data_IF_780896722747
#
_entry.id   IF_780896722747
#
_cell.length_a   1.000
_cell.length_b   1.000
_cell.length_c   1.000
_cell.angle_alpha   90.00
_cell.angle_beta   90.00
_cell.angle_gamma   90.00
#
_symmetry.space_group_name_H-M   'P 1'
#
loop_
_entity.id
_entity.type
_entity.pdbx_description
1 polymer ?
#
# COMPACT_ATOMS: atom_id res chain seq x y z
N UNK A 1 4.21 -21.25 34.41
CA UNK A 1 4.11 -20.65 35.78
C UNK A 1 4.78 -22.07 36.95
N UNK A 2 3.91 -23.19 36.46
CA UNK A 2 4.75 -24.42 37.78
C UNK A 2 6.33 -24.44 37.80
N UNK A 3 7.43 -24.45 36.94
CA UNK A 3 8.81 -24.21 36.73
C UNK A 3 9.15 -22.81 37.58
N UNK A 4 8.28 -21.80 37.38
CA UNK A 4 8.93 -20.53 37.98
C UNK A 4 8.55 -20.35 39.24
N UNK A 5 7.80 -21.38 39.93
CA UNK A 5 7.29 -21.48 41.41
C UNK A 5 8.39 -22.51 41.76
N UNK A 6 8.83 -23.18 41.69
CA UNK A 6 9.99 -24.56 41.70
C UNK A 6 11.25 -23.97 42.01
N UNK A 7 11.43 -22.67 40.98
CA UNK A 7 13.05 -21.77 40.93
C UNK A 7 12.63 -20.87 41.99
N UNK A 8 11.43 -20.18 42.37
CA UNK A 8 11.45 -19.58 43.71
C UNK A 8 11.54 -19.93 44.74
N UNK A 9 10.92 -21.23 45.35
CA UNK A 9 11.01 -22.06 46.46
C UNK A 9 11.95 -22.82 46.51
N UNK A 10 13.18 -23.28 45.62
CA UNK A 10 14.05 -24.14 45.80
C UNK A 10 15.27 -23.78 46.83
N UNK A 11 15.14 -22.73 47.32
CA UNK A 11 15.84 -22.28 48.19
C UNK A 11 15.10 -22.95 49.70
N UNK A 12 13.98 -23.17 50.12
CA UNK A 12 13.63 -23.57 51.22
C UNK A 12 12.91 -24.83 51.32
N UNK A 13 12.76 -25.60 49.80
CA UNK A 13 12.38 -27.12 49.49
C UNK A 13 13.06 -27.46 48.83
N UNK A 14 13.52 -29.18 48.88
CA UNK A 14 14.00 -30.36 47.94
C UNK A 14 13.39 -30.06 46.50
N UNK A 15 14.36 -29.38 44.98
CA UNK A 15 13.96 -29.56 43.96
C UNK A 15 12.82 -31.05 43.24
N UNK A 16 13.37 -32.10 44.07
CA UNK A 16 12.51 -33.07 43.77
C UNK A 16 11.07 -33.02 44.47
N UNK A 17 11.06 -32.86 45.86
CA UNK A 17 9.74 -32.94 46.34
C UNK A 17 8.69 -31.57 45.74
N UNK A 18 9.59 -30.60 45.41
CA UNK A 18 8.67 -29.47 44.63
C UNK A 18 7.71 -29.97 43.02
N UNK A 19 9.05 -30.82 42.19
CA UNK A 19 8.49 -31.27 41.44
C UNK A 19 7.57 -32.23 41.53
N UNK A 20 7.54 -32.78 42.04
CA UNK A 20 6.42 -34.43 42.67
C UNK A 20 5.57 -33.35 42.95
N UNK A 21 5.09 -32.84 43.69
CA UNK A 21 3.73 -32.25 44.34
C UNK A 21 3.31 -31.34 42.91
N UNK A 22 4.08 -30.80 42.19
CA UNK A 22 3.69 -29.82 41.02
C UNK A 22 3.67 -30.55 39.30
N UNK A 23 3.70 -32.03 39.82
CA UNK A 23 3.61 -32.84 38.95
C UNK A 23 4.42 -32.37 37.60
N UNK A 24 5.53 -31.85 37.53
CA UNK A 24 6.38 -31.67 36.74
C UNK A 24 7.96 -32.84 37.01
N UNK A 25 8.81 -32.50 35.60
CA UNK A 25 9.83 -33.60 36.25
C UNK A 25 10.59 -32.71 36.05
N UNK A 26 12.03 -32.93 36.85
CA UNK A 26 13.05 -32.59 37.36
C UNK A 26 14.20 -31.92 36.53
N UNK A 27 14.20 -32.91 35.50
CA UNK A 27 14.86 -32.28 33.96
C UNK A 27 14.54 -31.50 33.11
N UNK A 28 12.67 -31.13 33.12
CA UNK A 28 12.01 -30.20 32.89
C UNK A 28 12.56 -28.76 33.39
N UNK A 29 12.43 -29.44 35.01
CA UNK A 29 12.72 -27.54 35.46
C UNK A 29 14.00 -26.95 35.32
N UNK A 30 15.48 -28.27 35.03
CA UNK A 30 16.71 -27.65 34.99
C UNK A 30 16.70 -27.44 33.53
N UNK A 31 16.39 -28.02 32.44
CA UNK A 31 15.86 -27.38 31.13
C UNK A 31 15.33 -25.97 31.30
N UNK A 32 14.29 -25.72 31.91
CA UNK A 32 13.80 -24.54 32.11
C UNK A 32 14.60 -23.46 32.78
N UNK A 33 15.49 -23.63 33.63
CA UNK A 33 16.75 -22.61 34.18
C UNK A 33 17.61 -22.53 33.41
N UNK A 34 18.17 -23.14 32.54
CA UNK A 34 18.89 -23.34 31.04
C UNK A 34 18.48 -22.54 30.00
N UNK A 35 17.43 -22.55 29.78
CA UNK A 35 16.11 -21.66 28.84
C UNK A 35 16.12 -20.40 28.81
N UNK A 36 15.89 -20.25 30.51
CA UNK A 36 15.74 -18.60 31.05
C UNK A 36 16.80 -17.94 31.22
N UNK A 37 18.00 -18.08 31.41
CA UNK A 37 18.79 -16.85 31.09
C UNK A 37 19.82 -16.84 30.32
N UNK A 38 19.16 -17.89 29.05
CA UNK A 38 19.80 -17.38 27.61
C UNK A 38 18.65 -16.43 26.89
N UNK A 39 19.80 -15.81 26.23
CA UNK A 39 19.27 -14.44 25.17
C UNK A 39 18.53 -15.34 24.43
N UNK A 40 17.39 -14.61 24.02
CA UNK A 40 16.78 -15.26 23.10
C UNK A 40 17.37 -14.95 21.42
N UNK A 41 17.50 -16.31 20.95
CA UNK A 41 17.77 -16.08 19.77
C UNK A 41 17.24 -15.66 18.39
N UNK A 42 16.01 -14.96 18.86
CA UNK A 42 15.36 -14.54 17.90
C UNK A 42 15.13 -12.85 18.16
N UNK A 43 16.14 -12.58 19.39
CA UNK A 43 15.72 -11.05 19.59
C UNK A 43 16.14 -10.00 18.59
N UNK A 44 17.14 -10.17 17.63
CA UNK A 44 17.45 -9.35 16.54
C UNK A 44 16.17 -9.73 15.34
N UNK A 45 16.18 -10.78 14.74
CA UNK A 45 14.67 -10.51 14.09
C UNK A 45 13.62 -10.48 14.57
N UNK A 46 13.08 -10.26 15.51
CA UNK A 46 12.13 -9.34 16.53
C UNK A 46 12.38 -7.77 16.77
N UNK A 47 13.20 -7.28 16.76
CA UNK A 47 13.69 -6.16 16.86
C UNK A 47 13.22 -5.75 15.56
N UNK A 48 14.20 -6.00 14.25
CA UNK A 48 13.48 -5.82 12.68
C UNK A 48 12.46 -6.13 12.34
N UNK A 49 11.37 -6.86 12.66
CA UNK A 49 10.30 -6.95 12.56
C UNK A 49 9.29 -6.05 13.10
N UNK A 50 9.55 -5.79 14.39
CA UNK A 50 9.04 -4.46 14.98
C UNK A 50 9.40 -2.89 14.18
N UNK A 51 10.48 -2.75 13.70
CA UNK A 51 10.83 -1.73 13.07
C UNK A 51 10.83 -1.61 11.71
N UNK A 52 10.48 -2.32 10.79
CA UNK A 52 9.73 -2.63 9.67
C UNK A 52 8.64 -2.84 9.62
N UNK A 53 7.70 -3.30 10.72
CA UNK A 53 6.03 -2.98 11.03
C UNK A 53 6.05 -1.43 11.15
N UNK A 54 6.39 -1.12 11.51
CA UNK A 54 6.42 0.61 11.94
C UNK A 54 6.74 1.17 11.49
N UNK A 55 7.80 0.67 10.45
CA UNK A 55 7.79 1.77 9.09
C UNK A 55 7.33 1.49 8.00
N UNK A 56 6.72 0.42 7.59
CA UNK A 56 4.99 0.33 7.07
C UNK A 56 4.25 1.17 7.34
N UNK A 57 4.14 1.67 7.93
CA UNK A 57 2.80 1.98 8.93
C UNK A 57 1.95 1.38 9.33
N UNK A 58 2.06 -0.02 9.78
CA UNK A 58 1.30 -0.97 10.00
C UNK A 58 0.80 -1.73 9.42
N UNK A 59 1.25 -1.23 8.03
CA UNK A 59 0.14 -2.01 6.67
C UNK A 59 0.85 -3.28 6.65
N UNK A 60 2.21 -3.68 6.37
CA UNK A 60 2.65 -5.32 5.98
C UNK A 60 1.87 -6.45 6.96
N UNK A 61 1.10 -7.02 6.34
CA UNK A 61 1.38 -7.86 6.57
C UNK A 61 2.20 -9.27 6.43
N UNK A 62 2.42 -10.98 6.59
CA UNK A 62 3.15 -11.92 6.44
C UNK A 62 3.79 -11.39 4.90
N UNK A 63 3.20 -11.88 4.22
CA UNK A 63 4.04 -11.89 2.86
C UNK A 63 5.09 -10.55 2.38
N UNK A 64 4.55 -9.16 2.42
CA UNK A 64 5.52 -8.57 3.08
C UNK A 64 6.55 -8.16 3.70
N UNK A 65 5.95 -9.13 4.74
CA UNK A 65 7.15 -8.83 6.03
C UNK A 65 8.50 -9.63 5.38
N UNK A 66 8.09 -11.02 5.04
CA UNK A 66 8.85 -12.19 5.03
C UNK A 66 9.90 -11.41 3.38
N UNK A 67 9.43 -10.63 3.07
CA UNK A 67 10.62 -10.00 1.65
C UNK A 67 11.15 -9.10 2.49
N UNK A 68 10.68 -8.06 3.10
CA UNK A 68 11.30 -7.45 4.44
C UNK A 68 12.69 -7.83 4.81
N UNK A 69 12.02 -8.98 5.77
CA UNK A 69 13.15 -9.75 6.14
C UNK A 69 14.27 -10.11 5.68
N UNK A 70 13.88 -10.94 4.54
CA UNK A 70 14.62 -11.45 3.59
C UNK A 70 16.18 -10.07 2.75
N UNK A 71 15.18 -8.78 2.88
CA UNK A 71 16.08 -7.86 1.92
C UNK A 71 17.15 -7.44 3.83
N UNK A 72 17.14 -7.43 4.59
CA UNK A 72 17.76 -7.76 5.92
C UNK A 72 18.50 -8.70 5.83
N UNK A 73 18.92 -9.42 5.55
CA UNK A 73 19.37 -10.46 5.27
C UNK A 73 18.95 -11.79 6.13
N UNK A 74 17.93 -11.62 7.03
CA UNK A 74 17.33 -12.75 7.37
C UNK A 74 16.98 -14.02 6.57
N UNK A 75 17.11 -15.20 6.66
CA UNK A 75 17.08 -16.67 6.70
C UNK A 75 15.46 -16.88 7.17
N UNK A 76 14.52 -16.38 6.44
CA UNK A 76 13.04 -16.65 7.39
C UNK A 76 12.06 -17.37 6.13
N UNK A 77 11.28 -18.00 6.61
CA UNK A 77 10.33 -18.91 6.21
C UNK A 77 8.68 -18.00 6.79
N UNK A 78 7.63 -18.45 5.75
CA UNK A 78 6.39 -17.74 6.26
C UNK A 78 5.46 -18.14 7.53
N UNK A 79 5.84 -19.36 7.72
CA UNK A 79 5.77 -20.18 8.89
C UNK A 79 6.04 -19.65 10.27
N UNK A 80 7.13 -19.11 10.69
CA UNK A 80 8.63 -18.45 11.49
C UNK A 80 7.72 -16.81 11.69
N UNK A 81 7.57 -15.96 10.43
CA UNK A 81 7.25 -15.18 10.33
C UNK A 81 6.11 -14.65 11.05
N UNK A 82 4.88 -15.40 10.32
CA UNK A 82 3.42 -15.74 11.08
C UNK A 82 3.54 -15.75 12.73
N UNK A 83 4.26 -16.91 13.18
CA UNK A 83 3.79 -16.96 14.90
C UNK A 83 5.04 -15.53 15.18
N UNK A 84 6.09 -15.30 14.88
CA UNK A 84 6.39 -14.08 16.08
C UNK A 84 5.73 -12.66 15.61
N UNK A 85 4.93 -12.30 14.38
CA UNK A 85 3.83 -11.52 14.47
C UNK A 85 2.82 -11.44 15.02
N UNK A 86 2.30 -12.96 15.07
CA UNK A 86 1.24 -12.91 16.53
C UNK A 86 2.19 -12.82 17.83
N UNK A 87 2.95 -13.51 18.01
CA UNK A 87 3.77 -13.37 19.41
C UNK A 87 3.43 -12.00 19.96
N UNK A 88 4.08 -10.81 18.74
CA UNK A 88 4.57 -9.41 18.94
C UNK A 88 3.43 -8.64 18.79
N UNK A 89 1.76 -9.09 18.64
CA UNK A 89 0.68 -8.48 18.20
C UNK A 89 0.41 -8.10 17.13
N UNK A 90 1.24 -8.06 16.02
CA UNK A 90 1.21 -7.53 15.09
C UNK A 90 0.38 -8.53 13.84
N UNK A 91 -0.50 -7.01 12.78
CA UNK A 91 -1.24 -7.92 12.00
C UNK A 91 -0.82 -6.76 10.86
N UNK A 92 -1.22 -6.62 9.52
CA UNK A 92 -1.03 -5.97 8.64
C UNK A 92 -2.60 -5.23 8.68
N UNK A 93 -2.85 -3.92 8.13
CA UNK A 93 -4.01 -3.45 7.70
C UNK A 93 -4.61 -4.51 6.60
N UNK A 94 -6.17 -5.08 6.63
CA UNK A 94 -7.17 -5.81 5.60
C UNK A 94 -7.85 -4.96 5.56
N UNK A 95 -8.42 -5.39 4.07
CA UNK A 95 -9.37 -4.74 3.18
C UNK A 95 -10.62 -4.29 3.98
N UNK A 96 -11.46 -3.44 4.21
CA UNK A 96 -12.27 -3.19 4.72
C UNK A 96 -13.53 -3.76 3.58
N UNK A 97 -15.02 -3.98 3.71
CA UNK A 97 -15.84 -4.07 2.38
C UNK A 97 -16.57 -2.85 2.54
N UNK A 98 -16.09 -2.16 1.03
CA UNK A 98 -16.76 -0.83 1.34
C UNK A 98 -16.40 -0.33 -0.44
N UNK A 99 -17.69 -0.71 -1.42
CA UNK A 99 -17.78 -0.53 -2.46
C UNK A 99 -18.88 0.79 -2.87
N UNK A 100 -18.48 2.08 -3.02
CA UNK A 100 -18.64 2.75 -3.45
C UNK A 100 -19.30 2.90 -4.86
N UNK A 101 -20.16 3.58 -5.22
CA UNK A 101 -20.44 4.00 -7.01
C UNK A 101 -20.45 5.31 -7.01
N UNK A 102 -19.52 5.84 -7.63
CA UNK A 102 -18.82 7.37 -7.80
C UNK A 102 -18.49 7.60 -9.23
N UNK A 103 -19.26 6.96 -10.36
CA UNK A 103 -19.21 7.31 -11.74
C UNK A 103 -20.02 7.68 -12.07
N UNK A 104 -20.61 8.95 -12.87
CA UNK A 104 -21.77 9.42 -13.33
C UNK A 104 -21.15 9.32 -14.69
N UNK A 105 -21.83 8.42 -15.78
CA UNK A 105 -21.65 8.06 -17.31
C UNK A 105 -22.83 8.66 -18.16
N UNK A 106 -23.71 9.21 -17.36
CA UNK A 106 -24.59 9.48 -18.26
C UNK A 106 -24.73 10.99 -18.75
N UNK A 107 -23.75 11.23 -19.37
CA UNK A 107 -23.35 13.03 -19.82
C UNK A 107 -23.45 12.71 -21.29
N UNK A 108 -23.89 13.37 -21.95
CA UNK A 108 -23.42 13.61 -23.96
C UNK A 108 -22.41 14.20 -24.42
N UNK A 109 -21.15 13.77 -23.73
CA UNK A 109 -20.01 14.39 -24.22
C UNK A 109 -19.17 12.87 -25.07
N UNK A 110 -18.21 13.72 -25.68
CA UNK A 110 -17.52 12.77 -26.85
C UNK A 110 -17.01 11.62 -25.64
N UNK A 111 -16.54 10.08 -26.20
CA UNK A 111 -16.11 9.30 -24.97
C UNK A 111 -15.04 8.80 -26.14
N UNK A 112 -13.95 8.63 -25.88
CA UNK A 112 -12.95 7.49 -26.14
C UNK A 112 -12.63 6.54 -26.42
N UNK A 113 -12.05 6.14 -27.16
CA UNK A 113 -12.12 4.53 -27.85
C UNK A 113 -11.57 3.71 -26.52
N UNK A 114 -11.43 2.86 -26.28
CA UNK A 114 -11.07 2.23 -25.50
C UNK A 114 -9.03 1.21 -26.14
N UNK A 115 -8.35 2.01 -26.24
CA UNK A 115 -7.18 1.31 -26.52
C UNK A 115 -6.48 1.06 -25.94
N UNK A 116 -6.20 1.37 -24.43
CA UNK A 116 -5.53 0.47 -23.38
C UNK A 116 -5.95 -1.25 -23.52
N UNK A 117 -7.46 -1.75 -23.65
CA UNK A 117 -7.75 -3.22 -23.73
C UNK A 117 -7.19 -3.99 -22.51
N UNK A 118 -7.00 -3.11 -21.11
CA UNK A 118 -6.54 -4.24 -20.06
C UNK A 118 -4.91 -4.67 -20.27
N UNK A 119 -4.23 -3.90 -21.22
CA UNK A 119 -3.00 -4.10 -20.91
C UNK A 119 -2.16 -3.87 -19.91
N UNK A 120 -2.82 -3.73 -18.66
CA UNK A 120 -1.80 -3.44 -17.45
C UNK A 120 -0.82 -4.15 -17.19
N UNK A 121 -0.13 -5.21 -17.49
CA UNK A 121 1.28 -5.63 -17.37
C UNK A 121 2.62 -4.87 -17.23
N UNK A 122 3.51 -4.94 -16.37
CA UNK A 122 4.38 -3.96 -16.15
C UNK A 122 5.24 -4.27 -16.83
N UNK A 123 5.30 -5.33 -17.59
CA UNK A 123 6.34 -5.41 -18.70
C UNK A 123 5.89 -5.07 -20.03
N UNK A 124 4.57 -4.43 -20.29
CA UNK A 124 4.05 -3.81 -21.47
C UNK A 124 4.71 -2.96 -22.00
N UNK A 125 4.41 -3.12 -23.44
CA UNK A 125 5.32 -1.70 -24.29
C UNK A 125 4.95 -0.58 -24.07
N UNK A 126 3.67 -0.52 -24.20
CA UNK A 126 2.15 0.89 -23.90
C UNK A 126 2.61 1.42 -22.57
N UNK A 127 3.25 2.70 -23.53
CA UNK A 127 3.55 3.58 -22.23
C UNK A 127 2.08 4.12 -22.22
N UNK A 128 1.42 4.47 -20.24
CA UNK A 128 0.14 4.06 -20.49
C UNK A 128 0.27 4.82 -18.96
N UNK A 129 -0.47 5.98 -18.75
CA UNK A 129 -0.56 6.81 -17.65
C UNK A 129 -2.13 6.71 -17.30
N UNK A 130 -3.05 6.31 -15.85
CA UNK A 130 -4.35 6.17 -15.21
C UNK A 130 -4.68 7.13 -14.56
N UNK A 131 -5.73 7.87 -15.27
CA UNK A 131 -6.38 8.93 -14.30
C UNK A 131 -7.54 8.06 -13.60
N UNK A 132 -7.98 8.78 -11.94
CA UNK A 132 -9.15 8.52 -11.35
C UNK A 132 -9.58 9.17 -10.18
N UNK A 133 -10.60 9.58 -10.30
CA UNK A 133 -10.84 10.39 -8.75
C UNK A 133 -11.73 9.41 -7.47
N UNK A 134 -11.20 9.73 -6.73
CA UNK A 134 -12.20 9.42 -5.09
C UNK A 134 -12.30 10.61 -4.48
N UNK A 135 -13.12 10.48 -3.31
CA UNK A 135 -13.31 11.51 -2.12
C UNK A 135 -13.18 10.64 -0.92
N UNK A 136 -12.57 11.58 0.12
CA UNK A 136 -12.02 11.71 1.21
C UNK A 136 -13.00 11.74 2.21
N UNK A 137 -13.66 11.68 2.94
CA UNK A 137 -14.83 12.07 4.20
C UNK A 137 -13.69 13.10 4.87
N UNK A 138 -14.21 14.09 5.74
CA UNK A 138 -13.74 15.16 6.73
C UNK A 138 -15.12 15.33 7.49
N UNK A 139 -14.89 15.99 8.18
CA UNK A 139 -15.64 16.73 9.18
C UNK A 139 -16.13 17.96 8.35
N UNK A 140 -15.54 18.58 7.80
CA UNK A 140 -15.88 19.90 7.24
C UNK A 140 -16.63 20.12 5.51
N UNK A 141 -16.61 18.28 5.47
CA UNK A 141 -17.02 17.66 4.18
C UNK A 141 -16.19 17.17 3.21
N UNK A 142 -16.62 16.47 1.76
CA UNK A 142 -15.93 15.92 1.46
C UNK A 142 -14.99 16.74 0.12
N UNK A 143 -13.61 15.72 0.64
CA UNK A 143 -12.23 16.00 -0.06
C UNK A 143 -12.55 15.47 -1.06
N UNK A 144 -12.11 16.01 -2.81
CA UNK A 144 -11.99 15.34 -3.62
C UNK A 144 -10.60 15.08 -4.61
N UNK A 145 -9.84 13.55 -4.64
CA UNK A 145 -8.52 13.22 -4.67
C UNK A 145 -8.77 13.07 -6.18
N UNK A 146 -8.17 13.82 -7.60
CA UNK A 146 -7.78 12.98 -8.75
C UNK A 146 -6.00 12.68 -8.52
N UNK A 147 -5.99 11.50 -9.15
CA UNK A 147 -4.38 11.01 -9.33
C UNK A 147 -4.30 11.02 -10.69
N UNK A 148 -2.86 10.48 -10.69
CA UNK A 148 -2.35 9.97 -12.54
C UNK A 148 -1.30 9.51 -12.08
N UNK A 149 -1.92 7.65 -12.51
CA UNK A 149 -0.39 7.37 -12.29
C UNK A 149 0.28 6.30 -13.14
N UNK A 150 0.89 6.19 -13.28
CA UNK A 150 2.27 5.42 -14.25
C UNK A 150 1.68 3.60 -14.26
N UNK A 151 1.26 3.06 -15.39
CA UNK A 151 0.58 2.09 -15.29
C UNK A 151 2.06 0.98 -15.20
N UNK A 152 3.26 1.05 -15.85
CA UNK A 152 4.45 0.17 -15.73
C UNK A 152 4.47 0.19 -14.48
N UNK A 153 5.38 1.27 -13.98
CA UNK A 153 5.71 1.26 -12.38
C UNK A 153 4.78 1.57 -11.16
N UNK A 154 3.38 2.11 -11.36
CA UNK A 154 2.79 1.97 -10.37
C UNK A 154 3.03 3.33 -9.63
N UNK A 155 3.94 4.26 -9.74
CA UNK A 155 3.90 5.49 -9.10
C UNK A 155 2.83 6.08 -9.68
N UNK A 156 2.27 7.02 -8.24
CA UNK A 156 1.67 8.11 -8.62
C UNK A 156 2.73 9.11 -9.06
N UNK A 157 2.37 9.94 -10.03
CA UNK A 157 3.03 10.56 -10.81
C UNK A 157 2.54 12.21 -10.32
N UNK A 158 1.85 12.53 -10.12
CA UNK A 158 0.62 13.84 -9.93
C UNK A 158 -0.66 13.26 -8.98
N UNK A 159 -1.09 14.18 -8.54
CA UNK A 159 -2.31 14.59 -7.81
C UNK A 159 -2.92 15.82 -7.55
N UNK A 160 -4.18 16.00 -7.36
CA UNK A 160 -4.58 17.22 -6.80
C UNK A 160 -5.87 17.09 -5.69
N UNK A 161 -6.17 17.85 -5.06
CA UNK A 161 -6.89 17.67 -4.09
C UNK A 161 -8.29 19.13 -4.22
N UNK A 162 -9.54 19.09 -3.61
CA UNK A 162 -10.31 20.56 -4.55
C UNK A 162 -11.44 19.54 -3.34
N UNK A 163 -12.56 20.76 -2.41
CA UNK A 163 -13.73 20.85 -1.87
C UNK A 163 -14.49 20.15 -2.80
N UNK A 164 -14.64 20.58 -4.31
CA UNK A 164 -15.34 20.70 -5.16
C UNK A 164 -15.02 19.59 -6.05
N UNK A 165 -15.45 19.05 -7.07
CA UNK A 165 -14.73 18.04 -8.41
C UNK A 165 -15.05 18.80 -9.57
N UNK A 166 -14.53 19.62 -10.23
CA UNK A 166 -14.55 20.35 -11.28
C UNK A 166 -13.83 20.02 -12.11
N UNK A 167 -13.90 20.40 -13.60
CA UNK A 167 -13.30 19.47 -14.36
C UNK A 167 -11.29 20.35 -14.24
N UNK A 168 -11.19 20.80 -14.03
CA UNK A 168 -10.09 21.83 -13.61
C UNK A 168 -9.40 20.61 -12.59
N UNK A 169 -9.95 19.73 -11.66
CA UNK A 169 -9.45 19.09 -10.57
C UNK A 169 -8.17 17.99 -11.19
N UNK A 170 -8.87 17.37 -12.34
CA UNK A 170 -7.98 16.68 -13.23
C UNK A 170 -7.13 16.82 -13.97
N UNK A 171 -7.34 17.83 -14.60
CA UNK A 171 -6.15 19.21 -15.39
C UNK A 171 -5.06 19.51 -14.34
N UNK A 172 -5.39 19.58 -13.11
CA UNK A 172 -3.97 20.02 -12.31
C UNK A 172 -3.98 18.89 -11.86
N UNK A 173 -3.98 17.83 -11.46
CA UNK A 173 -3.35 16.32 -11.47
C UNK A 173 -2.77 16.17 -12.70
N UNK A 174 -3.49 16.50 -13.64
CA UNK A 174 -2.00 16.21 -15.18
C UNK A 174 -1.02 16.65 -15.31
N UNK A 175 -1.16 18.15 -15.07
CA UNK A 175 -0.18 19.31 -15.05
C UNK A 175 0.58 18.51 -13.91
N UNK A 176 0.22 18.69 -12.93
CA UNK A 176 1.33 17.60 -11.93
C UNK A 176 1.98 16.90 -12.19
N UNK A 177 1.52 15.90 -12.88
CA UNK A 177 2.10 14.52 -12.87
C UNK A 177 3.11 15.04 -14.44
N UNK A 178 2.68 15.51 -15.30
CA UNK A 178 3.61 16.09 -16.87
C UNK A 178 5.07 16.62 -16.25
N UNK A 179 4.75 17.54 -14.65
CA UNK A 179 5.81 18.15 -14.54
C UNK A 179 7.17 17.71 -13.75
N UNK A 180 6.67 16.97 -13.28
CA UNK A 180 7.11 15.57 -12.81
C UNK A 180 7.99 15.07 -13.26
N UNK A 181 7.28 14.20 -14.08
CA UNK A 181 7.62 13.44 -15.19
C UNK A 181 7.27 13.39 -16.32
N UNK A 182 8.19 14.39 -17.18
CA UNK A 182 7.90 14.60 -18.71
C UNK A 182 8.09 13.23 -19.65
N UNK A 183 6.82 12.89 -20.60
CA UNK A 183 7.43 11.43 -21.31
C UNK A 183 7.07 12.70 -22.63
N UNK A 184 7.72 11.30 -23.69
CA UNK A 184 7.30 11.51 -25.16
C UNK A 184 5.71 11.68 -25.39
N UNK A 185 5.58 12.22 -26.51
CA UNK A 185 4.46 12.10 -27.91
C UNK A 185 4.06 10.61 -27.58
N UNK A 186 3.07 10.30 -27.71
CA UNK A 186 1.79 8.88 -27.75
C UNK A 186 1.32 8.19 -26.79
N UNK A 187 1.96 8.78 -25.99
CA UNK A 187 1.63 7.88 -24.28
C UNK A 187 0.04 7.95 -23.94
N UNK A 188 -0.52 6.68 -23.96
CA UNK A 188 -2.03 6.98 -23.64
C UNK A 188 -2.15 7.46 -22.29
N UNK A 189 -3.60 7.95 -22.28
CA UNK A 189 -3.76 8.47 -20.98
C UNK A 189 -5.17 8.16 -20.62
N UNK A 190 -5.29 6.68 -19.70
CA UNK A 190 -6.66 6.31 -19.71
C UNK A 190 -7.14 6.57 -18.10
N UNK A 191 -8.72 6.76 -18.30
CA UNK A 191 -9.27 7.22 -17.50
C UNK A 191 -10.83 6.27 -17.65
N UNK A 192 -11.81 6.72 -16.42
CA UNK A 192 -13.34 6.26 -16.49
C UNK A 192 -13.88 7.09 -17.46
N UNK A 193 -15.24 7.02 -17.60
CA UNK A 193 -15.86 7.87 -18.30
C UNK A 193 -16.81 8.97 -17.55
N UNK A 194 -16.10 9.32 -16.40
CA UNK A 194 -16.72 10.61 -15.72
C UNK A 194 -16.29 11.90 -16.77
N UNK A 195 -17.61 12.99 -16.07
CA UNK A 195 -17.51 13.70 -17.25
C UNK A 195 -16.92 14.74 -17.08
N UNK A 196 -15.76 14.81 -16.06
CA UNK A 196 -14.32 15.49 -16.19
C UNK A 196 -13.13 14.97 -17.25
N UNK A 197 -13.03 14.26 -17.12
CA UNK A 197 -12.09 13.12 -18.04
C UNK A 197 -12.97 13.24 -19.69
N UNK A 198 -14.27 13.32 -19.77
CA UNK A 198 -14.79 13.63 -21.23
C UNK A 198 -14.86 14.82 -21.04
N UNK A 199 -14.28 15.79 -20.64
CA UNK A 199 -14.59 17.28 -20.97
C UNK A 199 -13.53 17.98 -22.06
N UNK A 200 -13.73 18.83 -22.70
CA UNK A 200 -12.93 19.08 -24.17
C UNK A 200 -11.80 19.89 -23.70
N UNK A 201 -11.75 20.77 -22.07
CA UNK A 201 -10.75 21.23 -21.83
C UNK A 201 -9.92 20.28 -21.66
N UNK A 202 -10.04 18.77 -20.99
CA UNK A 202 -9.12 18.11 -20.45
C UNK A 202 -8.84 17.40 -22.07
N UNK A 203 -9.41 17.40 -22.67
CA UNK A 203 -9.24 16.76 -24.08
C UNK A 203 -8.10 17.14 -24.62
N UNK A 204 -8.44 18.81 -24.50
CA UNK A 204 -7.32 20.09 -25.20
C UNK A 204 -5.93 19.71 -24.24
N UNK A 205 -6.42 19.81 -23.41
CA UNK A 205 -4.82 20.10 -22.18
C UNK A 205 -4.00 18.37 -23.20
N UNK A 206 -4.82 17.45 -22.87
CA UNK A 206 -3.87 16.17 -23.00
C UNK A 206 -3.16 15.83 -24.64
N UNK A 207 -3.89 16.47 -25.34
CA UNK A 207 -3.33 16.70 -26.91
C UNK A 207 -2.60 18.00 -27.03
N UNK A 208 -2.21 18.82 -25.89
CA UNK A 208 -1.59 20.25 -26.26
C UNK A 208 0.23 19.26 -25.38
N UNK A 209 -0.27 18.35 -24.89
CA UNK A 209 1.20 17.42 -24.46
C UNK A 209 1.58 15.87 -25.13
N UNK A 210 0.72 15.95 -26.30
CA UNK A 210 1.04 14.90 -27.05
C UNK A 210 0.36 13.20 -26.48
N UNK A 211 -0.46 13.46 -25.41
CA UNK A 211 -0.84 12.13 -24.96
C UNK A 211 -2.37 11.95 -26.02
N UNK A 212 -2.43 10.40 -26.30
CA UNK A 212 -3.69 9.82 -26.99
C UNK A 212 -4.43 9.40 -25.80
N UNK A 213 -5.97 9.89 -25.50
CA UNK A 213 -7.09 9.63 -24.66
C UNK A 213 -7.14 7.74 -24.92
N UNK A 214 -7.88 7.42 -23.60
CA UNK A 214 -8.04 5.92 -23.77
C UNK A 214 -9.05 6.38 -22.62
N UNK A 215 -10.51 5.58 -22.75
CA UNK A 215 -11.23 5.48 -21.40
C UNK A 215 -12.02 4.04 -21.74
N UNK A 216 -12.45 3.85 -20.38
CA UNK A 216 -12.99 2.44 -19.92
C UNK A 216 -14.48 2.18 -20.71
N UNK A 217 -14.27 0.79 -21.01
CA UNK A 217 -16.17 0.60 -21.24
C UNK A 217 -16.96 0.80 -20.48
N UNK A 218 -18.33 1.17 -21.03
CA UNK A 218 -19.48 1.22 -20.33
C UNK A 218 -20.07 0.44 -19.17
N UNK A 219 -19.98 0.73 -17.83
CA UNK A 219 -20.52 -0.56 -17.16
C UNK A 219 -19.31 -1.43 -16.71
N UNK A 220 -18.13 -1.47 -17.06
CA UNK A 220 -16.64 -2.24 -17.28
C UNK A 220 -15.76 -1.43 -16.17
N UNK A 221 -15.93 -1.86 -14.56
CA UNK A 221 -14.52 -1.30 -13.74
C UNK A 221 -13.62 -1.66 -14.12
N UNK A 222 -13.48 -3.12 -14.87
CA UNK A 222 -12.30 -3.75 -14.78
C UNK A 222 -10.82 -2.93 -15.89
N UNK A 223 -11.54 -2.11 -16.66
CA UNK A 223 -10.93 -0.90 -17.65
C UNK A 223 -9.93 -0.53 -16.72
N UNK A 224 -10.28 0.14 -15.58
CA UNK A 224 -9.84 1.27 -14.68
C UNK A 224 -8.88 -0.04 -13.10
N UNK A 225 -8.68 -1.07 -13.34
CA UNK A 225 -8.09 -1.55 -12.47
C UNK A 225 -7.21 -1.66 -11.54
N UNK A 226 -6.44 -1.09 -12.37
CA UNK A 226 -5.08 -0.19 -11.64
C UNK A 226 -5.43 1.06 -10.89
N UNK A 227 -6.09 1.68 -11.32
CA UNK A 227 -6.56 3.26 -10.71
C UNK A 227 -7.14 2.63 -9.19
N UNK A 228 -8.48 1.98 -9.48
CA UNK A 228 -9.21 1.32 -8.58
C UNK A 228 -8.56 0.99 -7.62
N UNK A 229 -7.71 -0.37 -7.92
CA UNK A 229 -6.67 -0.66 -6.89
C UNK A 229 -5.65 -0.01 -6.27
N UNK A 230 -5.15 1.04 -6.49
CA UNK A 230 -4.75 2.39 -5.60
C UNK A 230 -5.43 3.02 -4.76
N UNK A 231 -6.85 3.26 -5.10
CA UNK A 231 -7.24 3.41 -4.30
C UNK A 231 -8.20 2.89 -3.29
N UNK A 232 -8.41 1.41 -3.57
CA UNK A 232 -8.39 0.59 -2.35
C UNK A 232 -7.48 0.09 -1.70
N UNK A 233 -6.34 0.62 -2.19
CA UNK A 233 -4.83 0.53 -1.01
C UNK A 233 -4.76 1.88 -0.21
N UNK A 234 -5.24 2.93 -0.89
CA UNK A 234 -5.00 4.32 -0.50
C UNK A 234 -6.02 4.20 1.35
N UNK A 235 -7.04 3.95 0.50
CA UNK A 235 -7.89 3.60 1.84
C UNK A 235 -8.30 2.85 2.82
N UNK A 236 -7.61 2.24 2.41
CA UNK A 236 -7.71 0.49 3.48
C UNK A 236 -6.07 1.16 4.83
N UNK A 237 -5.31 1.79 3.90
CA UNK A 237 -3.35 2.02 4.48
C UNK A 237 -3.69 3.75 5.25
N UNK A 238 -4.21 4.30 4.78
CA UNK A 238 -4.07 5.90 5.33
C UNK A 238 -5.65 6.25 5.38
N UNK A 239 -6.73 6.39 4.39
CA UNK A 239 -7.66 7.01 4.62
C UNK A 239 -8.46 6.48 4.79
N UNK A 240 -8.91 5.45 6.04
CA UNK A 240 -9.98 4.43 6.86
C UNK A 240 -10.66 5.04 7.80
N UNK A 241 -10.08 6.21 7.51
CA UNK A 241 -11.26 7.07 8.77
C UNK A 241 -11.97 8.53 8.11
N UNK A 242 -12.60 9.23 9.03
CA UNK A 242 -12.79 10.68 8.59
C UNK A 242 -11.91 11.76 9.74
N UNK A 243 -11.59 12.49 8.54
CA UNK A 243 -10.47 13.22 8.92
C UNK A 243 -10.82 14.67 9.61
N UNK A 244 -10.36 14.89 10.44
CA UNK A 244 -10.96 16.54 11.66
C UNK A 244 -11.47 17.15 10.14
N UNK A 245 -10.19 17.68 9.29
CA UNK A 245 -10.05 18.63 8.18
C UNK A 245 -9.59 18.22 6.82
N UNK A 246 -9.85 19.12 5.98
CA UNK A 246 -9.28 19.11 4.85
C UNK A 246 -8.09 19.18 4.69
N UNK A 247 -7.45 19.76 5.31
CA UNK A 247 -5.99 20.44 5.54
C UNK A 247 -5.23 18.98 6.19
N UNK A 248 -5.97 18.47 7.63
CA UNK A 248 -5.16 17.22 8.02
C UNK A 248 -5.23 16.33 6.95
N UNK A 249 -6.24 16.10 6.12
CA UNK A 249 -6.27 14.90 5.13
C UNK A 249 -5.83 15.03 3.87
N UNK A 250 -5.24 16.35 3.29
CA UNK A 250 -4.14 16.46 2.81
C UNK A 250 -2.95 15.90 3.18
N UNK A 251 -2.55 16.78 4.14
CA UNK A 251 -0.93 16.70 4.58
C UNK A 251 -1.48 15.43 4.86
N UNK A 252 -2.05 14.65 5.12
CA UNK A 252 -2.01 12.61 5.37
C UNK A 252 -1.74 12.05 4.12
N UNK A 253 -2.52 12.82 3.32
CA UNK A 253 -2.60 11.97 1.57
C UNK A 253 -0.99 12.18 1.06
N UNK A 254 -0.56 13.76 0.95
CA UNK A 254 0.92 13.95 0.46
C UNK A 254 2.08 13.21 1.65
N UNK A 255 1.86 13.13 2.56
CA UNK A 255 2.74 11.87 3.14
C UNK A 255 2.77 10.52 3.04
N UNK A 256 1.76 10.19 2.80
CA UNK A 256 1.14 8.80 2.09
C UNK A 256 1.96 8.77 0.92
N UNK A 257 1.63 9.28 -0.20
CA UNK A 257 1.99 9.31 -1.20
C UNK A 257 3.46 9.15 -1.52
N UNK A 258 4.42 10.25 -0.67
CA UNK A 258 5.73 11.12 -1.14
C UNK A 258 6.47 10.55 -0.21
N UNK A 259 6.29 9.90 1.12
CA UNK A 259 6.71 9.41 1.99
C UNK A 259 6.58 7.77 2.39
N UNK A 260 5.85 6.84 1.76
CA UNK A 260 5.70 5.99 2.13
C UNK A 260 5.15 4.90 0.32
N UNK A 261 4.44 5.58 0.07
CA UNK A 261 3.51 4.73 -1.26
C UNK A 261 4.65 4.56 -2.53
N UNK A 262 5.21 5.59 -2.93
CA UNK A 262 5.88 5.74 -3.82
C UNK A 262 7.14 5.52 -3.64
N UNK A 263 8.47 5.57 -2.18
CA UNK A 263 9.34 5.45 -2.24
C UNK A 263 9.69 3.71 -1.38
N UNK A 264 8.89 3.93 -0.44
CA UNK A 264 8.86 2.57 0.61
C UNK A 264 8.21 1.11 -0.33
N UNK A 265 6.53 1.46 -0.73
CA UNK A 265 5.86 0.64 -0.18
C UNK A 265 6.25 -0.85 -1.44
N UNK A 266 6.19 -2.17 -0.47
CA UNK A 266 6.74 -3.07 -1.49
C UNK A 266 4.90 -3.54 -2.07
N UNK A 267 5.28 -3.58 -3.58
CA UNK A 267 4.60 -3.73 -4.50
C UNK A 267 4.54 -5.25 -5.36
N UNK A 268 3.43 -5.97 -4.71
CA UNK A 268 3.59 -7.60 -5.04
C UNK A 268 3.68 -7.63 -6.70
N UNK A 269 3.14 -6.79 -7.70
CA UNK A 269 2.73 -6.52 -9.22
C UNK A 269 4.59 -6.39 -9.33
N UNK A 270 5.33 -5.95 -8.20
CA UNK A 270 6.49 -5.24 -9.29
C UNK A 270 7.55 -6.43 -8.37
N UNK A 271 7.17 -7.68 -8.55
CA UNK A 271 8.48 -8.14 -7.56
C UNK A 271 8.49 -7.57 -6.20
N UNK A 272 8.04 -7.38 -5.40
CA UNK A 272 7.94 -6.88 -4.51
C UNK A 272 9.08 -5.68 -3.99
N UNK A 273 9.55 -4.69 -5.18
CA UNK A 273 10.37 -3.78 -5.09
C UNK A 273 8.92 -2.18 -4.88
N UNK A 274 9.17 -1.34 -4.17
CA UNK A 274 8.28 0.00 -4.51
C UNK A 274 8.49 0.56 -6.07
N UNK A 275 7.21 1.23 -5.85
CA UNK A 275 7.38 2.13 -7.33
C UNK A 275 8.68 3.23 -7.50
N UNK A 276 8.90 3.36 -6.84
CA UNK A 276 10.09 4.15 -7.46
C UNK A 276 11.74 3.28 -7.11
N UNK A 277 12.13 2.21 -6.86
CA UNK A 277 12.86 1.25 -6.57
C UNK A 277 12.27 0.67 -8.32
N UNK A 278 11.67 0.22 -8.78
CA UNK A 278 10.90 -0.57 -9.86
C UNK A 278 11.71 0.55 -11.15
N UNK A 279 11.39 1.81 -11.01
CA UNK A 279 11.67 2.74 -11.96
C UNK A 279 13.00 3.07 -11.90
N UNK A 280 13.83 3.08 -11.06
CA UNK A 280 14.80 3.00 -11.04
C UNK A 280 15.47 1.63 -12.01
N UNK A 281 15.12 0.49 -11.72
CA UNK A 281 15.51 -0.37 -12.41
C UNK A 281 15.33 -0.24 -13.72
N UNK A 282 14.27 -0.23 -13.95
CA UNK A 282 13.75 0.01 -15.41
C UNK A 282 14.51 1.20 -16.31
N UNK A 283 15.27 2.16 -15.41
CA UNK A 283 15.97 3.23 -16.47
C UNK A 283 17.33 2.79 -16.29
N UNK A 284 17.66 1.75 -15.31
CA UNK A 284 18.96 1.26 -16.06
C UNK A 284 19.47 0.13 -16.57
N UNK A 285 17.89 -0.63 -17.17
CA UNK A 285 18.21 -1.37 -17.86
C UNK A 285 17.49 -1.07 -19.74
N UNK A 286 17.69 0.22 -19.68
CA UNK A 286 17.29 1.00 -21.13
C UNK A 286 18.30 1.93 -21.27
#
# INVERSE_FOLDING_TARGET
>A
MRYAFVAREQTRYPIRMLCRVLAVSVSGFHRYLHCRDRPDPEAALRADLRTIHAGSRGTYGRPRMVRALRACAHAVGHKRVARLMREEGLSGKTKGRFTPRTTDSRHGRPVAENRLDRQFAVDSNVPAWAGDITYVPTREGWLYLATVLDLRTRQVLGYSLCERMPNDLVRQAFLNAWSASPVGAGVLFHSDRGSQYASGDFGKTLAAHGFVPSMSRKGNCRDNAVAESFFATLKNEEASGVYETRAAAHAAIASYIHGFYNPTRLHSALGYLSPNDYAKKLKQAA
#
